data_IF_962625899633
#
_entry.id   IF_962625899633
#
_cell.length_a   1.000
_cell.length_b   1.000
_cell.length_c   1.000
_cell.angle_alpha   90.00
_cell.angle_beta   90.00
_cell.angle_gamma   90.00
#
_symmetry.space_group_name_H-M   'P 1'
#
loop_
_entity.id
_entity.type
_entity.pdbx_description
1 polymer ?
#
# COMPACT_ATOMS: atom_id res chain seq x y z
N UNK A 1 4.45 -2.13 39.94
CA UNK A 1 2.61 -1.64 39.60
C UNK A 1 2.85 -1.21 38.54
N UNK A 2 1.99 -1.57 37.50
CA UNK A 2 2.41 -1.20 36.38
C UNK A 2 1.22 0.06 36.20
N UNK A 3 2.01 1.42 35.70
CA UNK A 3 0.96 2.49 35.88
C UNK A 3 0.04 2.70 34.54
N UNK A 4 -0.81 2.24 35.11
CA UNK A 4 -2.34 2.69 33.79
C UNK A 4 -2.14 3.64 33.41
N UNK A 5 -1.32 4.29 32.10
CA UNK A 5 -1.58 5.39 31.68
C UNK A 5 -3.23 5.49 30.19
N UNK A 6 -4.28 5.72 31.44
CA UNK A 6 -5.12 5.62 30.90
C UNK A 6 -6.00 6.56 31.33
N UNK A 7 -7.26 7.34 30.35
CA UNK A 7 -6.90 9.19 30.34
C UNK A 7 -8.69 8.86 31.84
N UNK A 8 -8.45 9.06 32.91
CA UNK A 8 -9.85 9.16 33.58
C UNK A 8 -10.92 9.18 33.27
N UNK A 9 -11.14 10.36 32.02
CA UNK A 9 -12.45 10.75 31.60
C UNK A 9 -11.73 10.41 29.81
N UNK A 10 -13.07 9.82 29.40
CA UNK A 10 -13.04 9.55 27.76
C UNK A 10 -13.35 10.56 27.44
N UNK A 11 -12.42 11.83 26.61
CA UNK A 11 -13.11 12.45 25.81
C UNK A 11 -12.27 12.77 24.28
N UNK A 12 -13.45 13.31 23.16
CA UNK A 12 -13.06 13.62 21.90
C UNK A 12 -13.92 14.00 21.21
N UNK A 13 -13.61 14.88 20.29
CA UNK A 13 -14.45 15.88 20.01
C UNK A 13 -15.60 15.27 18.87
N UNK A 14 -16.69 14.53 19.20
CA UNK A 14 -17.82 14.20 18.33
C UNK A 14 -17.65 15.07 16.94
N UNK A 15 -18.17 16.32 17.16
CA UNK A 15 -18.26 16.60 15.67
C UNK A 15 -17.10 16.63 14.30
N UNK A 16 -15.95 16.30 14.64
CA UNK A 16 -15.16 15.76 14.22
C UNK A 16 -15.09 15.12 13.71
N UNK A 17 -15.22 13.75 15.40
CA UNK A 17 -15.72 12.30 14.70
C UNK A 17 -16.71 11.86 13.69
N UNK A 18 -17.58 12.51 13.97
CA UNK A 18 -18.95 11.84 13.49
C UNK A 18 -18.97 12.59 11.74
N UNK A 19 -18.30 13.56 11.54
CA UNK A 19 -17.41 14.37 10.04
C UNK A 19 -16.68 13.06 9.53
N UNK A 20 -15.90 12.75 10.01
CA UNK A 20 -15.06 11.67 9.22
C UNK A 20 -14.88 10.42 9.42
N UNK A 21 -16.31 9.94 10.09
CA UNK A 21 -16.33 8.75 9.96
C UNK A 21 -17.85 8.86 8.99
N UNK A 22 -18.65 9.77 8.72
CA UNK A 22 -19.44 9.87 7.68
C UNK A 22 -18.06 9.86 6.12
N UNK A 23 -17.51 10.40 5.81
CA UNK A 23 -16.80 10.40 5.09
C UNK A 23 -15.72 9.32 4.56
N UNK A 24 -15.77 8.53 5.44
CA UNK A 24 -14.91 6.89 5.65
C UNK A 24 -16.37 6.18 4.90
N UNK A 25 -17.25 6.41 4.97
CA UNK A 25 -18.30 5.55 4.80
C UNK A 25 -18.81 5.90 2.98
N UNK A 26 -18.05 7.16 2.64
CA UNK A 26 -18.12 6.98 0.69
C UNK A 26 -16.86 7.03 0.10
N UNK A 27 -15.28 6.75 0.65
CA UNK A 27 -14.79 6.32 0.42
C UNK A 27 -14.24 4.72 0.40
N UNK A 28 -14.01 4.10 -0.81
CA UNK A 28 -13.84 2.79 -1.02
C UNK A 28 -12.52 2.43 -0.23
N UNK A 29 -12.58 2.61 0.69
CA UNK A 29 -10.96 2.30 1.51
C UNK A 29 -10.36 0.50 1.18
N UNK A 30 -11.29 -0.48 0.82
CA UNK A 30 -10.94 -1.88 0.39
C UNK A 30 -10.48 -1.65 -0.58
N UNK A 31 -10.18 -0.98 -1.54
CA UNK A 31 -10.16 -0.63 -2.97
C UNK A 31 -8.42 0.17 -2.72
N UNK A 32 -7.80 0.64 -1.79
CA UNK A 32 -6.81 1.62 -1.47
C UNK A 32 -6.35 0.36 -0.68
N UNK A 33 -6.70 -0.48 -0.13
CA UNK A 33 -6.04 -1.43 0.70
C UNK A 33 -5.69 -2.87 0.22
N UNK A 34 -6.15 -2.82 -1.15
CA UNK A 34 -5.92 -3.89 -2.27
C UNK A 34 -4.41 -3.29 -3.03
N UNK A 35 -5.09 -2.15 -3.66
CA UNK A 35 -3.66 -1.24 -4.20
C UNK A 35 -2.03 -0.73 -3.09
N UNK A 36 -2.42 -0.75 -1.66
CA UNK A 36 -0.81 -0.90 -0.97
C UNK A 36 -0.54 -2.01 -0.82
N UNK A 37 -1.40 -3.07 -0.53
CA UNK A 37 -0.86 -4.48 -0.48
C UNK A 37 -0.21 -4.68 -1.81
N UNK A 38 -0.72 -4.78 -2.92
CA UNK A 38 -0.12 -4.94 -4.46
C UNK A 38 1.03 -4.16 -4.08
N UNK A 39 1.44 -3.38 -3.73
CA UNK A 39 2.68 -2.06 -3.44
C UNK A 39 3.64 -3.06 -2.34
N UNK A 40 3.47 -3.37 -1.74
CA UNK A 40 3.82 -2.97 -0.47
C UNK A 40 5.03 -4.63 -0.14
N UNK A 41 5.45 -5.23 -1.02
CA UNK A 41 6.15 -6.28 -0.86
C UNK A 41 7.62 -5.41 -1.77
N UNK A 42 9.18 -6.02 -1.47
CA UNK A 42 10.20 -5.42 -1.27
C UNK A 42 10.38 -5.30 -3.08
N UNK A 43 10.01 -5.99 -4.24
CA UNK A 43 10.68 -6.22 -4.89
C UNK A 43 9.26 -5.41 -6.24
N UNK A 44 8.02 -5.96 -5.23
CA UNK A 44 6.99 -4.81 -5.96
C UNK A 44 7.18 -3.68 -6.19
N UNK A 45 7.67 -3.21 -4.96
CA UNK A 45 7.70 -1.71 -4.79
C UNK A 45 9.21 -0.84 -5.71
N UNK A 46 9.99 -1.90 -6.02
CA UNK A 46 10.99 -1.61 -7.00
C UNK A 46 10.54 -1.19 -7.88
N UNK A 47 9.79 -2.29 -8.52
CA UNK A 47 8.75 -2.48 -9.97
C UNK A 47 8.57 -0.96 -10.11
N UNK A 48 7.24 -1.04 -9.06
CA UNK A 48 6.88 0.40 -9.40
C UNK A 48 7.44 1.60 -9.52
N UNK A 49 8.74 1.94 -8.56
CA UNK A 49 9.29 3.12 -8.92
C UNK A 49 10.21 2.83 -9.73
N UNK A 50 10.56 1.66 -10.75
CA UNK A 50 11.21 1.54 -12.12
C UNK A 50 10.46 1.88 -13.09
N UNK A 51 9.05 2.19 -12.79
CA UNK A 51 8.31 1.97 -13.66
C UNK A 51 7.91 3.68 -13.82
N UNK A 52 8.52 4.44 -12.84
CA UNK A 52 8.19 5.59 -12.73
C UNK A 52 9.01 6.52 -13.36
N UNK A 53 10.46 5.61 -13.56
CA UNK A 53 11.54 6.25 -14.53
C UNK A 53 11.70 6.15 -15.54
N UNK A 54 10.66 5.56 -16.03
CA UNK A 54 10.39 5.32 -17.79
C UNK A 54 9.45 4.82 -18.14
N UNK A 55 8.34 5.20 -19.56
CA UNK A 55 7.30 5.36 -19.73
C UNK A 55 6.96 3.57 -20.49
N UNK A 56 8.09 2.57 -20.54
CA UNK A 56 7.83 1.39 -20.76
C UNK A 56 9.01 0.90 -20.44
N UNK A 57 8.69 -0.65 -19.69
CA UNK A 57 10.18 -1.58 -19.48
C UNK A 57 9.49 -2.78 -19.34
N UNK A 58 10.08 -3.86 -20.52
CA UNK A 58 9.99 -5.11 -20.15
C UNK A 58 10.39 -5.92 -19.34
N UNK A 59 9.77 -6.99 -19.25
CA UNK A 59 9.95 -8.42 -17.91
C UNK A 59 11.16 -8.58 -17.87
N UNK A 60 12.08 -8.50 -18.77
CA UNK A 60 13.22 -8.62 -18.96
C UNK A 60 14.26 -7.11 -18.26
N UNK A 61 13.86 -5.97 -18.75
CA UNK A 61 14.58 -5.53 -18.19
C UNK A 61 14.12 -4.88 -16.23
N UNK A 62 12.77 -5.35 -15.88
CA UNK A 62 12.75 -5.61 -14.84
C UNK A 62 13.56 -6.51 -14.20
N UNK A 63 13.60 -7.61 -14.55
CA UNK A 63 14.12 -8.89 -14.07
C UNK A 63 15.73 -8.71 -13.72
N UNK A 64 15.89 -7.54 -14.81
CA UNK A 64 17.50 -7.53 -14.62
C UNK A 64 17.90 -6.07 -13.65
N UNK A 65 17.28 -5.25 -13.67
CA UNK A 65 16.70 -3.83 -12.10
C UNK A 65 16.66 -4.40 -10.78
N UNK A 66 15.94 -5.28 -11.04
CA UNK A 66 15.33 -5.44 -9.32
C UNK A 66 16.82 -7.07 -8.85
N UNK A 67 16.98 -7.82 -10.06
CA UNK A 67 18.21 -8.48 -9.68
C UNK A 67 17.31 -10.06 -9.51
N UNK A 68 16.35 -10.61 -10.27
CA UNK A 68 15.73 -11.53 -9.88
C UNK A 68 15.84 -12.08 -11.76
N UNK A 69 14.87 -13.52 -11.27
CA UNK A 69 14.53 -14.61 -12.51
C UNK A 69 13.81 -13.69 -13.54
N UNK A 70 13.65 -13.75 -14.98
CA UNK A 70 12.49 -13.23 -15.33
C UNK A 70 11.20 -14.03 -15.20
N UNK A 71 10.90 -15.39 -14.49
CA UNK A 71 9.45 -15.75 -13.87
C UNK A 71 9.38 -14.82 -12.70
N UNK A 72 10.29 -14.73 -11.73
CA UNK A 72 9.86 -14.54 -10.69
C UNK A 72 9.53 -13.12 -11.02
N UNK A 73 10.06 -12.57 -11.64
CA UNK A 73 9.34 -10.88 -12.32
C UNK A 73 7.55 -10.41 -12.71
N UNK A 74 7.85 -11.79 -13.67
CA UNK A 74 6.72 -12.11 -14.47
C UNK A 74 5.34 -12.52 -13.16
N UNK A 75 5.97 -13.01 -11.91
CA UNK A 75 4.82 -13.67 -11.12
C UNK A 75 4.55 -12.08 -9.92
N UNK A 76 5.79 -11.08 -10.23
CA UNK A 76 5.17 -9.90 -9.17
C UNK A 76 4.29 -9.31 -9.72
N UNK A 77 4.78 -9.05 -11.31
CA UNK A 77 4.24 -7.88 -12.32
C UNK A 77 2.40 -8.76 -12.78
N UNK A 78 2.15 -10.27 -12.43
CA UNK A 78 0.94 -10.71 -12.64
C UNK A 78 0.10 -10.28 -10.87
N UNK A 79 0.65 -9.76 -10.16
CA UNK A 79 -0.05 -9.48 -8.91
C UNK A 79 -0.44 -7.65 -8.85
N UNK A 80 0.64 -7.36 -9.41
CA UNK A 80 0.44 -5.64 -9.65
C UNK A 80 -0.42 -5.40 -10.71
N UNK A 81 -0.88 -6.29 -12.03
CA UNK A 81 -1.69 -5.95 -13.14
C UNK A 81 -3.05 -6.30 -12.33
N UNK A 82 -3.41 -7.28 -10.84
CA UNK A 82 -4.73 -7.56 -10.93
C UNK A 82 -5.28 -6.61 -9.76
#
# INVERSE_FOLDING_TARGET
MIKKDTCEIYCYDEEKVNRIQGNLQTVDISSVVQMLKAIADKNRAKITYALCQDDELCVCDIANIIGVTVANASHHLRTLHK
#
